data_IF_719296020797
#
_entry.id   IF_719296020797
#
_cell.length_a   1.000
_cell.length_b   1.000
_cell.length_c   1.000
_cell.angle_alpha   90.00
_cell.angle_beta   90.00
_cell.angle_gamma   90.00
#
_symmetry.space_group_name_H-M   'P 1'
#
loop_
_entity.id
_entity.type
_entity.pdbx_description
1 polymer ?
#
# COMPACT_ATOMS: atom_id res chain seq x y z
N UNK A 1 13.79 16.19 11.46
CA UNK A 1 14.13 14.71 10.60
C UNK A 1 12.67 14.78 9.95
N UNK A 2 12.90 14.14 8.67
CA UNK A 2 11.66 13.53 7.62
C UNK A 2 11.73 12.62 8.22
N UNK A 3 10.00 11.82 8.56
CA UNK A 3 9.39 10.59 8.77
C UNK A 3 9.57 9.51 7.84
N UNK A 4 9.33 8.16 8.37
CA UNK A 4 9.66 7.01 6.95
C UNK A 4 8.36 6.87 5.98
N UNK A 5 6.94 8.08 6.98
CA UNK A 5 5.52 7.74 5.70
C UNK A 5 5.83 8.96 4.89
N UNK A 6 6.36 10.19 5.76
CA UNK A 6 7.03 11.39 4.65
C UNK A 6 7.99 10.71 3.17
N UNK A 7 8.86 10.25 3.78
CA UNK A 7 9.61 9.86 2.23
C UNK A 7 8.68 8.63 1.73
N UNK A 8 8.13 7.87 2.19
CA UNK A 8 7.14 6.80 1.43
C UNK A 8 6.24 7.72 0.50
N UNK A 9 5.51 8.75 1.61
CA UNK A 9 4.94 9.28 -0.21
C UNK A 9 5.59 10.46 -1.10
N UNK A 10 6.78 11.07 -1.01
CA UNK A 10 7.94 11.55 -1.72
C UNK A 10 8.16 10.58 -3.02
N UNK A 11 8.05 9.10 -2.50
CA UNK A 11 8.21 7.92 -3.53
C UNK A 11 7.07 7.49 -4.25
N UNK A 12 5.63 7.39 -3.42
CA UNK A 12 4.71 7.30 -4.57
C UNK A 12 4.62 8.57 -5.56
N UNK A 13 4.37 9.86 -5.06
CA UNK A 13 4.76 10.74 -5.92
C UNK A 13 5.85 10.64 -6.82
N UNK A 14 6.82 10.29 -6.68
CA UNK A 14 7.84 10.37 -7.96
C UNK A 14 7.55 9.17 -8.46
N UNK A 15 7.33 7.82 -8.34
CA UNK A 15 6.97 6.74 -9.03
C UNK A 15 5.70 6.94 -10.26
N UNK A 16 4.44 7.64 -9.53
CA UNK A 16 3.48 8.32 -10.39
C UNK A 16 3.70 9.32 -11.26
N UNK A 17 4.71 10.16 -10.84
CA UNK A 17 5.17 11.18 -11.98
C UNK A 17 6.04 10.36 -13.14
N UNK A 18 6.51 9.49 -13.26
CA UNK A 18 7.28 8.94 -13.73
C UNK A 18 6.36 7.82 -15.05
N UNK A 19 5.23 7.71 -14.56
CA UNK A 19 3.87 7.14 -15.64
C UNK A 19 3.04 7.71 -15.73
N UNK A 20 2.38 7.72 -17.46
CA UNK A 20 1.37 8.23 -17.72
C UNK A 20 -0.19 7.95 -17.02
N UNK A 21 -1.06 8.70 -17.28
CA UNK A 21 -2.24 8.83 -16.39
C UNK A 21 -2.67 7.28 -16.32
N UNK A 22 -2.71 6.61 -17.43
CA UNK A 22 -3.22 5.37 -17.57
C UNK A 22 -2.34 4.43 -17.56
N UNK A 23 -1.53 4.24 -17.00
CA UNK A 23 -0.28 3.42 -16.96
C UNK A 23 -1.22 2.22 -16.06
N UNK A 24 -0.70 1.14 -16.13
CA UNK A 24 -1.60 0.45 -15.45
C UNK A 24 -0.72 0.02 -13.66
N UNK A 25 -1.49 -0.57 -12.99
CA UNK A 25 -1.11 -0.50 -11.51
C UNK A 25 -1.43 -2.12 -11.25
N UNK A 26 -0.84 -2.54 -10.10
CA UNK A 26 -1.16 -4.05 -9.47
C UNK A 26 -2.25 -4.12 -8.87
N UNK A 27 -3.03 -2.78 -8.50
CA UNK A 27 -4.50 -2.14 -8.15
C UNK A 27 -5.11 -2.92 -9.00
N UNK A 28 -6.20 -3.98 -9.08
CA UNK A 28 -6.93 -4.85 -10.53
C UNK A 28 -7.71 -3.81 -10.47
N UNK A 29 -8.52 -3.20 -12.19
CA UNK A 29 -8.39 -2.27 -12.76
C UNK A 29 -8.53 -1.00 -12.74
N UNK A 30 -7.61 -0.23 -11.51
CA UNK A 30 -6.54 0.92 -11.42
C UNK A 30 -5.80 1.64 -12.19
N UNK A 31 -5.83 2.43 -12.68
CA UNK A 31 -5.09 3.21 -13.65
C UNK A 31 -4.29 4.05 -12.63
N UNK A 32 -3.22 4.66 -13.14
CA UNK A 32 -2.00 5.17 -12.26
C UNK A 32 -3.04 6.67 -11.70
N UNK A 33 -3.85 7.18 -12.45
CA UNK A 33 -5.23 8.20 -12.11
C UNK A 33 -5.88 8.07 -11.13
N UNK A 34 -6.32 6.09 -11.01
CA UNK A 34 -7.13 5.93 -9.83
C UNK A 34 -6.42 5.98 -8.85
N UNK A 35 -5.16 5.55 -8.63
CA UNK A 35 -4.11 5.26 -7.32
C UNK A 35 -4.29 6.67 -6.59
N UNK A 36 -3.83 7.86 -7.88
CA UNK A 36 -3.12 9.15 -7.18
C UNK A 36 -4.93 9.88 -6.65
N UNK A 37 -5.91 9.72 -7.72
CA UNK A 37 -7.18 9.78 -6.48
C UNK A 37 -7.55 9.60 -5.41
N UNK A 38 -7.02 7.84 -5.32
CA UNK A 38 -7.71 6.93 -3.68
C UNK A 38 -6.84 7.84 -2.65
N UNK A 39 -5.68 8.18 -3.22
CA UNK A 39 -4.62 9.05 -1.85
C UNK A 39 -5.17 10.31 -1.82
N UNK A 40 -5.95 10.57 -2.61
CA UNK A 40 -6.21 12.64 -2.42
C UNK A 40 -7.33 12.75 -1.88
N UNK A 41 -7.95 11.20 -1.71
CA UNK A 41 -9.08 11.10 -1.18
C UNK A 41 -9.00 10.74 0.35
N UNK A 42 -8.18 10.05 0.39
CA UNK A 42 -7.78 9.21 1.91
C UNK A 42 -7.26 10.48 2.58
N UNK A 43 -6.13 10.87 2.40
CA UNK A 43 -5.62 12.43 3.11
C UNK A 43 -6.45 13.94 2.56
N UNK A 44 -8.06 13.76 2.17
CA UNK A 44 -8.44 15.31 2.06
C UNK A 44 -10.01 14.86 2.66
N UNK A 45 -10.34 13.66 2.45
CA UNK A 45 -11.74 12.83 2.77
C UNK A 45 -12.57 11.84 3.01
N UNK A 46 -11.67 11.21 4.08
CA UNK A 46 -11.95 9.90 4.49
C UNK A 46 -13.38 9.20 4.24
N UNK A 47 -14.27 10.47 4.71
CA UNK A 47 -15.67 10.12 4.68
C UNK A 47 -16.23 9.94 3.03
N UNK A 48 -15.28 10.36 2.16
CA UNK A 48 -15.95 9.62 0.71
C UNK A 48 -15.30 8.01 0.85
N UNK A 49 -14.43 7.59 1.73
CA UNK A 49 -13.83 5.90 1.99
C UNK A 49 -14.99 4.93 2.58
N UNK A 50 -16.01 4.98 1.90
CA UNK A 50 -17.04 3.62 2.09
C UNK A 50 -16.35 2.64 1.55
N UNK A 51 -15.75 1.34 2.28
CA UNK A 51 -16.28 0.10 1.11
C UNK A 51 -16.07 -0.55 0.15
N UNK A 52 -15.24 -1.62 0.06
CA UNK A 52 -14.65 -2.36 -0.90
C UNK A 52 -15.26 -2.37 -2.37
N UNK A 53 -16.51 -1.91 -2.70
CA UNK A 53 -17.15 -1.62 -3.89
C UNK A 53 -17.88 0.04 -3.58
N UNK A 54 -17.90 0.79 -3.52
CA UNK A 54 -18.75 2.03 -3.89
C UNK A 54 -20.21 1.45 -4.05
N UNK A 55 -20.95 1.33 -2.53
CA UNK A 55 -22.57 1.16 -2.34
C UNK A 55 -23.18 2.59 -1.77
N UNK A 56 -23.39 3.80 -3.07
CA UNK A 56 -24.15 4.56 -2.02
C UNK A 56 -23.56 5.69 -2.24
N UNK A 57 -22.09 6.15 -3.27
CA UNK A 57 -22.28 7.35 -2.50
C UNK A 57 -23.12 8.53 -3.29
N UNK A 58 -23.79 9.33 -2.65
CA UNK A 58 -24.57 10.38 -3.04
C UNK A 58 -24.11 11.34 -3.98
N UNK A 59 -24.89 12.30 -4.41
CA UNK A 59 -24.56 13.01 -6.03
C UNK A 59 -23.91 13.69 -5.47
N UNK A 60 -23.80 14.51 -3.94
CA UNK A 60 -22.33 14.97 -3.97
C UNK A 60 -21.16 14.73 -3.80
N UNK A 61 -21.51 13.63 -3.57
CA UNK A 61 -20.09 12.79 -3.30
C UNK A 61 -19.41 12.44 -4.77
N UNK A 62 -20.36 11.93 -5.47
CA UNK A 62 -20.42 12.04 -7.17
C UNK A 62 -19.55 12.87 -7.63
N UNK A 63 -19.64 14.21 -7.45
CA UNK A 63 -19.69 15.75 -7.59
C UNK A 63 -18.19 16.38 -7.67
N UNK A 64 -17.94 15.89 -6.25
CA UNK A 64 -16.89 16.02 -5.67
C UNK A 64 -15.48 15.03 -6.50
N UNK A 65 -15.86 13.54 -6.23
CA UNK A 65 -14.81 13.11 -7.28
C UNK A 65 -14.81 13.43 -8.85
N UNK A 66 -15.77 14.24 -9.32
CA UNK A 66 -15.41 14.20 -10.58
C UNK A 66 -15.08 15.61 -10.79
N UNK A 67 -15.10 16.46 -9.51
CA UNK A 67 -14.49 17.68 -9.68
C UNK A 67 -12.62 17.70 -9.29
N UNK A 68 -12.51 16.32 -8.86
CA UNK A 68 -11.15 16.31 -8.38
C UNK A 68 -10.36 15.48 -9.74
N UNK A 69 -11.00 14.71 -10.30
CA UNK A 69 -10.55 13.68 -11.36
C UNK A 69 -10.70 15.12 -13.05
N UNK A 70 -11.48 16.35 -12.56
CA UNK A 70 -11.25 17.12 -13.52
C UNK A 70 -10.28 18.19 -13.63
N UNK A 71 -9.15 17.81 -12.29
CA UNK A 71 -7.96 18.97 -12.30
C UNK A 71 -6.90 18.30 -12.91
N UNK A 72 -6.70 17.25 -13.43
CA UNK A 72 -5.83 16.17 -13.89
C UNK A 72 -4.85 15.25 -13.00
N UNK A 73 -4.40 14.55 -13.91
CA UNK A 73 -3.54 13.56 -13.30
C UNK A 73 -2.64 14.00 -11.98
N UNK A 74 -1.82 15.33 -13.04
CA UNK A 74 -0.51 15.73 -12.66
C UNK A 74 -1.14 17.05 -11.19
N UNK A 75 -2.12 17.37 -11.78
CA UNK A 75 -2.28 17.85 -9.89
C UNK A 75 -3.09 17.06 -9.10
N UNK A 76 -3.45 15.72 -9.29
CA UNK A 76 -3.64 14.58 -8.53
C UNK A 76 -2.81 14.07 -7.66
N UNK A 77 -1.01 14.20 -8.49
CA UNK A 77 0.02 13.94 -7.90
C UNK A 77 0.45 14.84 -6.96
N UNK A 78 0.54 16.15 -7.61
CA UNK A 78 0.93 17.36 -6.63
C UNK A 78 0.30 17.23 -5.02
N UNK A 79 -1.62 17.14 -5.02
CA UNK A 79 -1.99 17.18 -4.50
C UNK A 79 -1.64 15.77 -2.87
N UNK A 80 -1.34 14.64 -3.60
CA UNK A 80 -0.87 13.63 -2.91
C UNK A 80 0.16 13.72 -2.39
N UNK A 81 1.06 14.49 -3.19
CA UNK A 81 2.41 14.77 -2.68
C UNK A 81 2.25 15.53 -1.11
N UNK A 82 1.89 16.83 -1.93
CA UNK A 82 1.55 17.90 -0.38
C UNK A 82 0.60 17.15 0.65
N UNK A 83 0.39 16.13 0.46
CA UNK A 83 -0.79 15.40 1.94
C UNK A 83 -1.87 16.13 2.08
N UNK A 84 -2.67 16.12 3.63
CA UNK A 84 -3.33 16.67 3.94
C UNK A 84 -3.24 18.30 4.36
N UNK A 85 -4.47 19.14 3.72
CA UNK A 85 -4.13 20.12 4.57
C UNK A 85 -3.99 20.24 6.04
N UNK A 86 -2.73 20.91 6.50
CA UNK A 86 -2.34 21.01 7.56
C UNK A 86 -3.32 21.24 9.09
N UNK A 87 -4.15 21.58 8.96
CA UNK A 87 -5.22 21.49 9.79
C UNK A 87 -6.61 20.23 10.27
N UNK A 88 -6.07 19.03 9.21
CA UNK A 88 -6.90 18.07 9.79
C UNK A 88 -6.01 17.38 10.60
N UNK A 89 -6.96 16.55 11.09
CA UNK A 89 -6.46 15.31 12.32
C UNK A 89 -5.44 14.09 12.03
N UNK A 90 -5.54 14.00 10.47
CA UNK A 90 -4.54 12.82 10.33
C UNK A 90 -2.97 13.41 10.20
N UNK A 91 -2.49 14.86 10.31
CA UNK A 91 -1.49 15.42 10.77
C UNK A 91 -0.54 14.68 11.95
N UNK A 92 -1.84 14.45 12.61
CA UNK A 92 -1.08 13.69 14.00
C UNK A 92 -0.65 12.57 13.81
N UNK A 93 1.25 13.25 14.42
CA UNK A 93 2.33 12.31 14.06
C UNK A 93 2.36 10.80 14.21
N UNK A 94 1.34 10.49 15.79
CA UNK A 94 1.39 9.08 15.90
C UNK A 94 0.16 8.56 15.34
N UNK A 95 -0.72 8.67 14.76
CA UNK A 95 -1.22 8.15 13.81
C UNK A 95 -1.06 8.15 12.74
N UNK A 96 -0.55 8.87 12.21
CA UNK A 96 0.41 8.92 10.56
C UNK A 96 1.31 7.55 9.79
N UNK A 97 2.34 7.82 11.27
CA UNK A 97 3.27 7.15 10.98
C UNK A 97 2.92 5.78 11.02
N UNK A 98 2.06 4.83 11.70
CA UNK A 98 1.89 3.73 11.97
C UNK A 98 0.89 3.06 10.48
N UNK A 99 0.02 3.85 10.10
CA UNK A 99 -1.11 3.57 8.97
C UNK A 99 0.16 3.79 7.73
N UNK A 100 0.38 4.90 7.27
CA UNK A 100 0.56 5.53 6.29
C UNK A 100 2.20 4.85 5.54
N UNK A 101 2.69 4.19 6.22
CA UNK A 101 4.42 4.08 5.55
C UNK A 101 3.81 2.76 4.89
N UNK A 102 3.16 1.58 5.41
CA UNK A 102 3.17 0.33 4.59
C UNK A 102 2.00 0.82 3.51
N UNK A 103 1.09 1.78 3.90
CA UNK A 103 0.23 2.04 2.30
C UNK A 103 1.25 2.97 1.25
N UNK A 104 1.76 3.53 1.77
CA UNK A 104 2.38 4.34 1.01
C UNK A 104 3.85 3.58 -0.02
N UNK A 105 4.60 2.44 0.87
CA UNK A 105 5.46 1.68 0.26
C UNK A 105 4.64 0.85 -0.85
N UNK A 106 3.39 -0.22 -0.57
CA UNK A 106 2.77 -0.55 -1.33
C UNK A 106 1.97 -0.33 -2.45
N UNK A 107 1.52 1.23 -2.73
CA UNK A 107 1.46 1.69 -3.31
C UNK A 107 2.54 2.39 -4.15
N UNK A 108 3.29 2.41 -3.87
CA UNK A 108 4.60 2.66 -4.37
C UNK A 108 5.13 1.79 -5.53
N UNK A 109 5.02 0.27 -5.37
CA UNK A 109 5.37 -0.72 -5.56
C UNK A 109 4.19 -1.04 -6.66
N UNK A 110 2.93 -1.41 -6.48
CA UNK A 110 1.69 -1.10 -7.37
C UNK A 110 2.01 -0.50 -8.22
N UNK A 111 2.35 1.03 -8.69
CA UNK A 111 3.09 1.72 -9.60
C UNK A 111 3.96 0.65 -10.04
N UNK A 112 5.56 0.86 -9.75
CA UNK A 112 7.04 0.30 -10.30
C UNK A 112 6.71 -1.20 -10.62
N UNK A 113 5.81 -2.01 -9.71
CA UNK A 113 6.02 -3.19 -10.29
C UNK A 113 5.17 -3.90 -11.25
N UNK A 114 3.74 -2.94 -12.05
CA UNK A 114 2.87 -2.73 -12.60
C UNK A 114 3.56 -2.65 -14.66
N UNK A 115 4.86 -1.68 -14.17
CA UNK A 115 5.23 -1.06 -15.52
C UNK A 115 5.73 -2.61 -16.29
N UNK A 116 5.73 -2.24 -17.88
CA UNK A 116 6.57 -3.87 -18.48
C UNK A 116 7.73 -4.18 -18.40
N UNK A 117 9.24 -2.62 -17.67
CA UNK A 117 10.06 -2.50 -17.83
C UNK A 117 10.55 -2.96 -16.48
N UNK A 118 9.89 -3.25 -15.61
CA UNK A 118 10.17 -3.73 -14.13
C UNK A 118 10.92 -4.99 -14.26
N UNK A 119 12.04 -4.92 -13.95
CA UNK A 119 12.71 -6.33 -13.18
C UNK A 119 12.74 -6.54 -12.22
N UNK A 120 12.44 -7.62 -11.69
CA UNK A 120 12.38 -8.45 -10.55
C UNK A 120 13.72 -8.99 -9.84
N UNK A 121 14.58 -8.73 -10.33
CA UNK A 121 16.06 -8.89 -10.09
C UNK A 121 16.69 -7.89 -9.58
N UNK A 122 16.54 -6.53 -9.96
CA UNK A 122 16.15 -5.74 -9.43
C UNK A 122 15.51 -4.11 -8.88
N UNK A 123 15.11 -4.82 -7.72
CA UNK A 123 14.06 -4.13 -6.82
C UNK A 123 14.41 -2.55 -6.40
N UNK A 124 13.84 -1.58 -6.01
CA UNK A 124 13.98 -0.32 -5.47
C UNK A 124 14.68 -1.07 -4.60
N UNK A 125 16.17 -0.39 -4.19
CA UNK A 125 16.67 -0.10 -2.14
C UNK A 125 15.88 0.11 -1.16
N UNK A 126 15.46 -0.77 -0.48
CA UNK A 126 15.20 -0.57 0.78
C UNK A 126 15.95 -0.36 2.28
N UNK A 127 15.76 0.62 2.62
CA UNK A 127 16.61 0.87 3.77
C UNK A 127 16.32 0.24 5.40
N UNK A 128 17.57 0.10 5.89
CA UNK A 128 17.21 -1.17 7.07
C UNK A 128 16.17 -0.14 7.94
N UNK A 129 16.53 1.00 7.87
CA UNK A 129 15.25 1.52 8.94
C UNK A 129 13.70 1.03 8.44
N UNK A 130 13.91 1.27 6.96
CA UNK A 130 11.94 0.73 6.76
C UNK A 130 11.81 -0.33 6.78
N UNK A 131 12.53 -1.17 6.51
CA UNK A 131 12.41 -2.70 6.70
C UNK A 131 11.87 -3.03 7.73
N UNK A 132 12.98 -2.59 8.87
CA UNK A 132 12.03 -2.70 10.50
C UNK A 132 11.13 -2.10 10.44
N UNK A 133 10.48 -0.80 9.99
CA UNK A 133 9.08 -0.73 10.29
C UNK A 133 8.55 -1.39 9.44
N UNK A 134 8.36 -2.00 8.34
CA UNK A 134 7.49 -2.58 7.37
C UNK A 134 7.18 -4.15 8.10
N UNK A 135 8.07 -4.77 8.80
CA UNK A 135 8.21 -5.76 9.55
C UNK A 135 6.58 -5.41 10.66
N UNK A 136 7.46 -4.52 11.66
CA UNK A 136 6.60 -4.12 12.39
C UNK A 136 5.22 -4.00 12.39
N UNK A 137 5.15 -2.65 11.24
CA UNK A 137 3.40 -3.09 11.02
C UNK A 137 3.03 -4.25 10.24
N UNK A 138 3.47 -4.78 9.52
CA UNK A 138 3.17 -5.82 8.68
C UNK A 138 2.79 -7.49 10.26
N UNK A 139 3.33 -7.26 11.26
CA UNK A 139 3.39 -8.24 12.58
C UNK A 139 2.05 -8.08 12.90
N UNK A 140 1.97 -6.32 13.12
CA UNK A 140 0.73 -6.05 14.33
C UNK A 140 -0.46 -6.33 13.65
N UNK A 141 -0.78 -6.58 11.95
CA UNK A 141 -1.80 -6.09 11.80
C UNK A 141 -2.04 -6.75 10.17
N UNK A 142 -1.24 -6.74 9.44
CA UNK A 142 -1.70 -6.99 7.60
C UNK A 142 -1.20 -8.19 7.74
N UNK A 143 -0.28 -9.38 8.12
CA UNK A 143 -0.20 -10.52 8.29
C UNK A 143 -1.17 -11.24 8.68
N UNK A 144 -1.66 -11.08 9.63
CA UNK A 144 -3.60 -11.48 10.04
C UNK A 144 -4.62 -11.26 9.37
N UNK A 145 -4.53 -10.03 9.01
CA UNK A 145 -5.59 -9.58 7.95
C UNK A 145 -5.20 -10.53 6.12
N UNK A 146 -4.29 -10.88 5.50
CA UNK A 146 -3.26 -11.76 4.95
C UNK A 146 -4.11 -12.73 5.03
N UNK A 147 -3.54 -13.44 6.06
CA UNK A 147 -3.91 -15.11 6.73
C UNK A 147 -5.30 -15.16 6.81
N UNK A 148 -6.36 -13.80 7.64
CA UNK A 148 -8.12 -14.40 7.31
C UNK A 148 -8.14 -14.17 5.55
N UNK A 149 -7.71 -13.54 5.21
CA UNK A 149 -8.40 -13.23 3.39
C UNK A 149 -8.08 -14.85 3.14
N UNK A 150 -6.92 -15.26 3.43
CA UNK A 150 -6.49 -16.81 2.47
C UNK A 150 -7.12 -17.72 3.06
N UNK A 151 -7.99 -17.80 4.32
CA UNK A 151 -8.42 -19.08 5.34
C UNK A 151 -7.49 -19.95 5.25
N UNK A 152 -6.04 -19.70 5.64
CA UNK A 152 -4.87 -20.74 5.91
C UNK A 152 -4.42 -20.02 7.55
N UNK A 153 -3.74 -20.87 7.77
CA UNK A 153 -2.62 -20.70 8.81
C UNK A 153 -1.29 -20.19 8.60
N UNK A 154 -0.79 -18.99 8.44
CA UNK A 154 0.22 -18.46 7.93
C UNK A 154 1.25 -18.25 9.08
N UNK A 155 1.83 -18.91 8.76
CA UNK A 155 4.04 -18.51 9.24
C UNK A 155 4.58 -17.63 8.49
N UNK A 156 4.84 -16.36 8.54
CA UNK A 156 5.75 -15.58 8.00
C UNK A 156 6.92 -15.61 8.59
N UNK A 157 7.99 -15.94 8.33
CA UNK A 157 9.33 -15.50 8.73
C UNK A 157 10.33 -14.73 7.63
N UNK A 158 10.89 -13.97 8.42
CA UNK A 158 11.47 -12.77 7.71
C UNK A 158 13.15 -13.40 8.15
N UNK A 159 14.49 -13.78 7.93
CA UNK A 159 15.39 -13.89 8.18
C UNK A 159 16.13 -12.19 8.79
N UNK A 160 16.98 -12.48 9.99
CA UNK A 160 16.88 -11.33 10.86
C UNK A 160 16.22 -10.16 11.64
N UNK A 161 14.74 -10.73 11.11
CA UNK A 161 13.41 -9.49 11.90
C UNK A 161 12.67 -10.17 12.63
N UNK A 162 12.29 -11.92 12.41
CA UNK A 162 11.53 -12.76 12.87
C UNK A 162 10.80 -13.48 12.54
N UNK A 163 10.17 -14.15 13.20
CA UNK A 163 8.80 -15.37 12.80
C UNK A 163 7.18 -14.52 13.34
N UNK A 164 6.41 -15.05 12.72
CA UNK A 164 4.64 -14.49 13.34
C UNK A 164 4.14 -15.81 12.91
N UNK A 165 3.31 -16.20 13.33
CA UNK A 165 1.90 -17.42 12.55
C UNK A 165 0.72 -16.45 13.01
N UNK A 166 -0.02 -16.46 12.51
CA UNK A 166 -1.13 -15.56 11.78
C UNK A 166 -2.48 -16.99 11.41
N UNK A 167 -3.58 -16.61 12.06
CA UNK A 167 -4.88 -17.90 11.53
C UNK A 167 -5.35 -19.13 12.44
N UNK A 168 -6.31 -19.59 12.60
CA UNK A 168 -6.73 -20.48 13.58
C UNK A 168 -6.18 -21.62 13.29
N UNK A 169 -5.58 -22.47 14.75
CA UNK A 169 -5.28 -23.28 14.22
C UNK A 169 -5.94 -24.40 13.88
N UNK A 170 -6.93 -24.59 13.24
CA UNK A 170 -7.51 -25.31 12.23
C UNK A 170 -7.66 -25.41 11.39
N UNK A 171 -6.94 -23.99 10.56
CA UNK A 171 -6.78 -23.98 9.23
C UNK A 171 -5.42 -24.75 8.55
N UNK A 172 -5.45 -24.91 7.16
CA UNK A 172 -4.24 -25.78 6.44
C UNK A 172 -3.47 -24.42 6.63
N UNK A 173 -1.93 -25.24 7.00
CA UNK A 173 -0.83 -24.68 6.94
C UNK A 173 0.06 -24.07 6.23
N UNK A 174 0.69 -23.12 6.19
CA UNK A 174 1.37 -22.36 4.86
C UNK A 174 2.37 -21.67 5.28
N UNK A 175 3.95 -21.80 5.14
CA UNK A 175 4.83 -21.15 5.28
C UNK A 175 5.10 -20.14 4.44
N UNK A 176 5.35 -19.05 4.80
CA UNK A 176 5.64 -17.88 3.63
C UNK A 176 7.22 -17.26 3.93
N UNK A 177 7.97 -17.27 3.46
CA UNK A 177 9.49 -16.86 3.65
C UNK A 177 9.96 -15.78 2.56
N UNK A 178 10.07 -14.51 3.77
CA UNK A 178 10.71 -13.20 2.44
C UNK A 178 11.82 -11.88 3.25
N UNK A 179 11.94 -11.14 2.47
CA UNK A 179 12.39 -9.94 3.44
C UNK A 179 10.68 -9.22 3.29
N UNK A 180 10.82 -8.44 5.08
CA UNK A 180 9.61 -7.81 5.31
C UNK A 180 8.85 -7.03 4.47
N UNK A 181 9.36 -6.14 3.30
CA UNK A 181 8.82 -5.71 2.28
C UNK A 181 8.12 -6.99 1.22
N UNK A 182 8.69 -7.98 1.29
CA UNK A 182 8.07 -8.37 0.26
C UNK A 182 7.11 -9.29 0.99
N UNK A 183 7.15 -9.47 2.21
CA UNK A 183 6.34 -10.48 2.86
C UNK A 183 4.50 -9.57 2.89
N UNK A 184 5.17 -8.47 3.29
CA UNK A 184 3.83 -7.36 3.20
C UNK A 184 3.10 -7.23 2.00
N UNK A 185 3.82 -7.26 0.80
CA UNK A 185 3.56 -7.30 -0.38
C UNK A 185 2.45 -8.76 -0.22
N UNK A 186 3.30 -9.23 -0.35
CA UNK A 186 2.59 -11.04 -0.81
C UNK A 186 0.87 -11.04 0.19
N UNK A 187 0.99 -10.10 1.84
CA UNK A 187 -0.04 -10.77 2.47
C UNK A 187 -1.05 -9.47 2.29
N UNK A 188 -1.00 -8.46 1.63
CA UNK A 188 -1.61 -7.19 0.89
C UNK A 188 -2.30 -7.60 -0.59
N UNK A 189 -2.18 -9.64 -0.96
CA UNK A 189 -2.82 -9.70 -1.82
C UNK A 189 -1.79 -9.71 -3.26
N UNK A 190 -0.45 -8.82 -3.28
CA UNK A 190 0.28 -9.11 -4.58
C UNK A 190 1.37 -9.74 -4.30
N UNK A 191 0.25 -11.19 -4.22
CA UNK A 191 1.32 -12.61 -4.69
C UNK A 191 2.07 -13.00 -5.94
N UNK A 192 1.95 -12.38 -6.67
CA UNK A 192 2.72 -12.90 -7.78
C UNK A 192 3.22 -12.03 -8.13
N UNK A 193 3.45 -10.95 -7.87
CA UNK A 193 4.75 -9.74 -7.61
C UNK A 193 5.22 -9.80 -6.74
N UNK A 194 5.24 -10.87 -4.98
CA UNK A 194 5.99 -10.54 -4.57
C UNK A 194 6.49 -11.55 -4.55
N UNK A 195 8.79 -11.47 -3.78
CA UNK A 195 9.70 -12.43 -4.14
C UNK A 195 9.39 -12.97 -2.78
N UNK A 196 8.82 -13.97 -2.27
CA UNK A 196 8.82 -14.86 -1.54
C UNK A 196 9.12 -16.50 -1.47
N UNK A 197 9.23 -17.08 -0.77
CA UNK A 197 9.70 -18.83 -1.00
C UNK A 197 8.16 -19.16 -0.28
N UNK A 198 7.51 -19.81 -0.52
CA UNK A 198 6.11 -20.87 0.07
C UNK A 198 6.45 -22.33 -0.22
N UNK A 199 6.16 -22.58 1.64
CA UNK A 199 5.94 -24.18 1.23
C UNK A 199 4.61 -24.34 2.21
N UNK A 200 3.89 -25.08 1.29
CA UNK A 200 3.07 -26.19 2.38
C UNK A 200 3.82 -27.24 3.05
N UNK A 201 2.72 -26.98 4.47
CA UNK A 201 3.53 -28.26 5.46
C UNK A 201 2.04 -29.38 5.75
#
# INVERSE_FOLDING_TARGET
MTSTASEQRQALAAALRNVPADAPTLCEGWAAEDLALHIVIRDSRPDLIVGPMLPVVGERARAALKALRSTGYQSLVNRAEAGPPAYFPQNLPVLNDLMNTAEFYIHTEDVLRAQPDFDPKHPRGIPEKLRRRLWKQGSSAMFALGARKAKRRITFTSPGYGTTTCGPSSAAPLSVQGAPEELLLWASGREEKAQVSISES
#
